data_IF_104640880884
#
_entry.id   IF_104640880884
#
_cell.length_a   1.000
_cell.length_b   1.000
_cell.length_c   1.000
_cell.angle_alpha   90.00
_cell.angle_beta   90.00
_cell.angle_gamma   90.00
#
_symmetry.space_group_name_H-M   'P 1'
#
loop_
_entity.id
_entity.type
_entity.pdbx_description
1 polymer ?
#
# COMPACT_ATOMS: atom_id res chain seq x y z
N UNK A 1 -6.22 1.04 -18.17
CA UNK A 1 -5.31 1.00 -20.01
C UNK A 1 -5.11 2.98 -19.72
N UNK A 2 -3.62 3.29 -20.10
CA UNK A 2 -3.87 4.77 -20.02
C UNK A 2 -2.19 4.55 -21.00
N UNK A 3 -2.38 5.49 -21.80
CA UNK A 3 -1.54 6.02 -23.03
C UNK A 3 -0.64 4.50 -23.38
N UNK A 4 -1.77 3.55 -23.90
CA UNK A 4 -1.36 2.22 -23.82
C UNK A 4 -0.42 1.29 -23.20
N UNK A 5 -0.63 1.86 -21.78
CA UNK A 5 -0.07 1.26 -20.50
C UNK A 5 -0.68 0.72 -19.57
N UNK A 6 -0.79 -0.57 -18.90
CA UNK A 6 -1.74 -1.50 -18.27
C UNK A 6 -1.50 -0.99 -17.20
N UNK A 7 -2.18 -0.12 -16.06
CA UNK A 7 -1.79 -0.18 -14.80
C UNK A 7 -2.82 -0.61 -13.88
N UNK A 8 -2.01 -1.34 -12.62
CA UNK A 8 -3.14 -1.41 -11.66
C UNK A 8 -2.92 -0.40 -10.40
N UNK A 9 -3.66 0.44 -10.17
CA UNK A 9 -3.70 1.82 -8.89
C UNK A 9 -4.68 1.08 -7.70
N UNK A 10 -3.69 0.75 -6.62
CA UNK A 10 -4.97 0.92 -5.77
C UNK A 10 -4.14 1.33 -4.35
N UNK A 11 -4.63 1.38 -3.25
CA UNK A 11 -4.11 1.75 -1.69
C UNK A 11 -3.76 0.55 -0.89
N UNK A 12 -3.69 -0.52 -1.48
CA UNK A 12 -3.59 -2.02 -0.81
C UNK A 12 -4.00 -2.41 0.28
N UNK A 13 -4.41 -2.02 1.37
CA UNK A 13 -5.51 -2.12 2.12
C UNK A 13 -6.18 -3.79 2.19
N UNK A 14 -6.22 -4.40 3.08
CA UNK A 14 -7.33 -5.80 2.86
C UNK A 14 -7.05 -6.57 1.34
N UNK A 15 -5.17 -6.42 1.50
CA UNK A 15 -5.14 -7.82 0.29
C UNK A 15 -4.23 -8.50 1.19
N UNK A 16 -3.16 -8.33 2.69
CA UNK A 16 -2.73 -8.85 2.76
C UNK A 16 -2.95 -10.66 3.96
N UNK A 17 -2.36 -10.68 3.94
CA UNK A 17 -2.82 -12.30 4.77
C UNK A 17 -3.08 -11.72 6.42
N UNK A 18 -3.91 -12.25 6.81
CA UNK A 18 -4.45 -11.78 8.52
C UNK A 18 -5.72 -10.25 8.31
N UNK A 19 -5.83 -9.67 7.23
CA UNK A 19 -6.66 -8.53 6.86
C UNK A 19 -8.32 -8.97 7.47
N UNK A 20 -8.55 -10.02 7.86
CA UNK A 20 -10.03 -10.75 8.21
C UNK A 20 -10.48 -9.95 9.45
N UNK A 21 -9.69 -9.58 10.47
CA UNK A 21 -10.03 -8.70 11.44
C UNK A 21 -10.31 -7.19 10.91
N UNK A 22 -9.69 -6.44 10.10
CA UNK A 22 -9.96 -4.97 8.93
C UNK A 22 -11.38 -5.69 8.02
N UNK A 23 -11.35 -6.57 7.45
CA UNK A 23 -12.55 -6.67 6.93
C UNK A 23 -13.92 -7.10 7.38
N UNK A 24 -13.80 -7.50 8.84
CA UNK A 24 -14.96 -7.67 9.63
C UNK A 24 -15.01 -6.22 10.34
N UNK A 25 -14.35 -5.38 10.49
CA UNK A 25 -14.18 -4.28 11.26
C UNK A 25 -15.30 -3.04 10.18
N UNK A 26 -14.20 -3.07 8.83
CA UNK A 26 -14.58 -2.36 7.53
C UNK A 26 -16.41 -2.37 7.64
N UNK A 27 -16.58 -3.71 7.78
CA UNK A 27 -18.21 -4.22 7.71
C UNK A 27 -19.23 -3.95 8.81
N UNK A 28 -18.50 -4.06 9.93
CA UNK A 28 -19.28 -3.11 11.03
C UNK A 28 -19.09 -1.67 11.00
N UNK A 29 -18.26 -1.07 10.52
CA UNK A 29 -18.37 0.66 10.69
C UNK A 29 -18.94 0.73 9.36
N UNK A 30 -19.06 0.29 8.07
CA UNK A 30 -19.95 0.55 7.05
C UNK A 30 -21.37 0.13 7.23
N UNK A 31 -22.07 -0.25 8.50
CA UNK A 31 -23.09 -0.70 8.47
C UNK A 31 -24.18 0.19 8.60
N UNK A 32 -25.26 0.41 8.08
CA UNK A 32 -26.08 1.69 8.05
C UNK A 32 -26.45 1.80 9.83
N UNK A 33 -26.69 0.78 10.06
CA UNK A 33 -27.10 -0.07 11.60
C UNK A 33 -26.44 0.85 12.09
N UNK A 34 -24.97 0.51 12.29
CA UNK A 34 -23.89 0.43 13.30
C UNK A 34 -23.76 2.20 13.49
N UNK A 35 -24.40 2.77 12.47
CA UNK A 35 -23.33 4.07 12.17
C UNK A 35 -24.67 4.80 12.89
N UNK A 36 -25.84 4.30 12.81
CA UNK A 36 -27.00 5.15 13.72
C UNK A 36 -27.18 5.06 14.88
N UNK A 37 -26.65 3.81 15.37
CA UNK A 37 -26.41 3.44 17.34
C UNK A 37 -24.99 4.70 17.75
N UNK A 38 -23.59 4.58 16.61
CA UNK A 38 -22.63 4.72 17.16
C UNK A 38 -23.61 6.59 17.20
N UNK A 39 -23.94 7.30 16.17
CA UNK A 39 -24.39 8.49 16.21
C UNK A 39 -25.57 8.92 17.58
N UNK A 40 -25.92 7.35 18.16
CA UNK A 40 -27.03 8.14 19.51
C UNK A 40 -26.38 7.78 20.53
N UNK A 41 -24.91 7.83 20.77
CA UNK A 41 -23.73 7.56 21.53
C UNK A 41 -23.60 9.24 22.21
N UNK A 42 -23.19 9.73 22.95
CA UNK A 42 -22.51 10.41 23.63
C UNK A 42 -21.07 10.83 22.90
N UNK A 43 -20.95 11.75 22.46
CA UNK A 43 -20.05 12.22 21.60
C UNK A 43 -18.23 12.08 22.14
N UNK A 44 -18.30 12.57 23.64
CA UNK A 44 -17.32 12.00 24.76
C UNK A 44 -16.44 10.57 24.66
N UNK A 45 -17.77 9.65 24.69
CA UNK A 45 -17.77 8.10 25.15
C UNK A 45 -17.21 7.68 23.31
N UNK A 46 -18.30 8.07 22.07
CA UNK A 46 -17.50 7.99 21.05
C UNK A 46 -16.45 8.54 20.80
N UNK A 47 -15.84 9.22 21.19
CA UNK A 47 -13.97 10.03 21.03
C UNK A 47 -13.35 9.23 21.24
N UNK A 48 -13.69 8.87 22.94
CA UNK A 48 -12.98 8.16 23.80
C UNK A 48 -12.77 6.66 23.42
N UNK A 49 -13.83 5.64 22.57
CA UNK A 49 -13.56 4.71 21.99
C UNK A 49 -12.45 5.12 20.38
N UNK A 50 -13.20 5.97 19.70
CA UNK A 50 -11.62 6.14 18.59
C UNK A 50 -10.71 6.51 19.14
N UNK A 51 -10.67 7.08 20.46
CA UNK A 51 -8.99 7.15 20.51
C UNK A 51 -8.31 6.12 21.29
N UNK A 52 -8.80 5.53 21.83
CA UNK A 52 -8.52 3.94 22.62
C UNK A 52 -8.17 2.92 21.12
N UNK A 53 -9.16 3.02 20.07
CA UNK A 53 -8.85 2.35 18.93
C UNK A 53 -7.79 2.55 18.09
N UNK A 54 -7.58 4.05 17.69
CA UNK A 54 -6.69 5.14 17.47
C UNK A 54 -4.57 4.72 18.16
N UNK A 55 -4.94 4.74 19.39
CA UNK A 55 -3.76 4.37 19.89
C UNK A 55 -3.32 2.89 20.02
N UNK A 56 -4.05 2.02 19.84
CA UNK A 56 -3.70 0.80 19.38
C UNK A 56 -3.32 0.17 18.25
N UNK A 57 -3.97 1.04 17.54
CA UNK A 57 -3.65 0.87 15.57
C UNK A 57 -2.30 1.71 15.59
N UNK A 58 -1.81 2.50 16.02
CA UNK A 58 -0.67 3.18 15.64
C UNK A 58 0.14 2.60 16.05
N UNK A 59 0.47 2.35 17.53
CA UNK A 59 1.45 1.26 17.88
C UNK A 59 1.63 -0.23 16.86
N UNK A 60 0.53 -0.63 16.78
CA UNK A 60 0.91 -1.99 15.69
C UNK A 60 1.45 -1.49 14.40
N UNK A 61 1.14 -0.30 13.78
CA UNK A 61 1.53 0.29 12.59
C UNK A 61 2.98 0.83 12.73
N UNK A 62 3.32 1.51 13.94
CA UNK A 62 4.62 1.90 14.16
C UNK A 62 6.07 0.49 14.28
N UNK A 63 5.21 -0.23 14.90
CA UNK A 63 5.88 -1.56 14.87
C UNK A 63 6.58 -2.21 13.40
N UNK A 64 5.23 -2.20 12.58
CA UNK A 64 5.13 -2.48 11.59
C UNK A 64 5.95 -1.58 10.40
N UNK A 65 6.22 -0.36 10.58
CA UNK A 65 6.32 1.03 10.03
C UNK A 65 7.96 1.03 9.99
N UNK A 66 8.43 0.77 11.23
CA UNK A 66 9.94 1.15 11.97
C UNK A 66 10.24 -0.67 12.46
N UNK A 67 9.69 -1.42 12.14
CA UNK A 67 10.43 -2.62 13.10
C UNK A 67 10.48 -2.31 15.10
N UNK A 68 10.57 -3.56 15.33
CA UNK A 68 10.90 -3.56 16.88
C UNK A 68 12.41 -2.54 17.08
N UNK A 69 13.39 -2.77 16.24
CA UNK A 69 14.82 -1.89 16.47
C UNK A 69 14.99 -0.20 16.05
N UNK A 70 13.66 0.41 15.05
CA UNK A 70 13.22 1.70 14.82
C UNK A 70 14.31 1.80 13.52
N UNK A 71 14.81 0.95 12.98
CA UNK A 71 15.06 0.81 11.32
C UNK A 71 14.16 0.91 10.86
N UNK A 72 14.43 1.88 9.26
CA UNK A 72 13.53 1.29 8.19
C UNK A 72 12.65 -0.25 7.72
N UNK A 73 12.27 -0.87 7.86
CA UNK A 73 12.13 -2.17 7.08
C UNK A 73 12.90 -2.70 6.09
N UNK A 74 13.61 -3.17 5.77
CA UNK A 74 14.52 -3.81 4.29
C UNK A 74 13.61 -4.22 4.12
N UNK A 75 13.32 -4.29 2.81
CA UNK A 75 12.72 -4.70 1.28
C UNK A 75 12.94 -6.08 1.03
N UNK A 76 11.87 -7.43 1.23
CA UNK A 76 12.02 -8.60 1.40
C UNK A 76 11.40 -9.03 0.32
N UNK A 77 11.07 -9.35 -0.72
CA UNK A 77 10.05 -9.92 -1.56
C UNK A 77 9.32 -11.02 -1.38
N UNK A 78 10.06 -12.17 -0.31
CA UNK A 78 9.42 -13.47 0.23
C UNK A 78 8.24 -13.51 1.24
N UNK A 79 8.73 -11.63 2.15
CA UNK A 79 7.73 -11.26 3.08
C UNK A 79 6.68 -10.43 2.80
N UNK A 80 6.76 -9.04 1.31
CA UNK A 80 6.55 -8.41 1.17
C UNK A 80 4.85 -8.52 0.60
N UNK A 81 3.80 -8.81 1.01
CA UNK A 81 2.41 -9.40 0.62
C UNK A 81 2.14 -8.49 -0.70
N UNK A 82 2.31 -7.46 -0.50
CA UNK A 82 1.71 -6.36 -1.71
C UNK A 82 2.56 -7.29 -2.70
N UNK A 83 4.07 -7.44 -2.99
CA UNK A 83 5.11 -7.93 -3.85
C UNK A 83 3.67 -9.29 -4.38
N UNK A 84 3.72 -10.09 -3.38
CA UNK A 84 3.03 -11.72 -3.71
C UNK A 84 1.86 -11.19 -4.26
N UNK A 85 0.92 -10.23 -3.85
CA UNK A 85 0.10 -10.30 -4.48
C UNK A 85 -0.04 -9.53 -5.84
N UNK A 86 0.82 -8.76 -6.33
CA UNK A 86 1.52 -8.25 -7.67
C UNK A 86 1.54 -9.33 -8.64
N UNK A 87 2.59 -10.83 -7.68
CA UNK A 87 2.67 -12.27 -8.74
C UNK A 87 1.27 -12.66 -8.64
N UNK A 88 0.74 -12.85 -7.89
CA UNK A 88 -0.37 -13.40 -7.89
C UNK A 88 -1.44 -12.58 -9.32
N UNK A 89 -1.68 -11.73 -8.96
CA UNK A 89 -2.31 -10.78 -9.88
C UNK A 89 -1.74 -11.43 -11.83
N UNK A 90 -0.49 -10.98 -11.90
CA UNK A 90 0.17 -11.10 -13.01
C UNK A 90 -0.31 -12.94 -13.70
N UNK A 91 -0.09 -13.41 -13.00
CA UNK A 91 -0.15 -15.23 -13.21
C UNK A 91 -1.80 -15.17 -13.40
N UNK A 92 -2.80 -14.78 -12.87
CA UNK A 92 -4.49 -14.35 -12.88
C UNK A 92 -4.44 -13.70 -14.15
N UNK A 93 -3.77 -12.73 -15.06
CA UNK A 93 -4.18 -12.50 -16.10
C UNK A 93 -3.40 -13.56 -16.82
N UNK A 94 -2.48 -13.38 -16.96
CA UNK A 94 -1.73 -14.58 -17.91
C UNK A 94 -3.00 -16.03 -18.16
N UNK A 95 -3.24 -16.27 -16.70
CA UNK A 95 -4.08 -17.55 -17.55
C UNK A 95 -5.24 -17.33 -18.00
N UNK A 96 -5.99 -16.29 -17.90
CA UNK A 96 -7.66 -15.41 -18.45
C UNK A 96 -6.81 -15.19 -20.16
N UNK A 97 -5.75 -14.76 -20.47
CA UNK A 97 -5.19 -14.56 -21.67
C UNK A 97 -5.40 -13.03 -22.14
N UNK A 98 -5.10 -12.45 -20.87
CA UNK A 98 -5.17 -10.92 -20.68
C UNK A 98 -3.67 -10.25 -20.95
N UNK A 99 -3.53 -9.28 -21.27
CA UNK A 99 -2.77 -8.47 -21.64
C UNK A 99 -1.90 -8.19 -19.67
N UNK A 100 -0.44 -8.55 -19.75
CA UNK A 100 0.48 -7.90 -18.38
C UNK A 100 0.06 -6.98 -17.90
N UNK A 101 0.02 -6.63 -16.73
CA UNK A 101 0.15 -5.38 -16.02
C UNK A 101 1.68 -4.58 -16.15
N UNK A 102 1.73 -3.08 -16.79
CA UNK A 102 3.25 -2.48 -16.42
C UNK A 102 3.76 -2.32 -15.60
N UNK A 103 2.60 -1.98 -14.51
CA UNK A 103 2.81 -1.21 -13.36
C UNK A 103 1.61 -1.47 -12.45
N UNK A 104 1.95 -1.87 -11.32
CA UNK A 104 1.22 -2.21 -10.04
C UNK A 104 1.71 -1.53 -8.74
N UNK A 105 1.02 -0.67 -8.79
CA UNK A 105 1.34 0.68 -7.47
C UNK A 105 -0.01 0.94 -6.69
N UNK A 106 1.09 1.16 -5.54
CA UNK A 106 0.00 1.06 -4.32
C UNK A 106 1.36 1.68 -3.11
N UNK A 107 -0.18 2.11 -2.01
CA UNK A 107 0.36 2.60 -1.14
C UNK A 107 0.75 1.82 0.33
N UNK A 108 0.31 2.21 1.41
CA UNK A 108 -0.18 1.45 2.33
C UNK A 108 1.28 1.13 3.67
N UNK A 109 1.86 0.57 2.54
CA UNK A 109 3.55 -0.03 3.46
C UNK A 109 4.76 1.14 3.93
N UNK A 110 4.26 2.31 3.18
CA UNK A 110 5.09 3.54 3.94
C UNK A 110 6.32 3.03 3.52
N UNK A 111 7.23 2.34 2.51
CA UNK A 111 8.38 2.24 1.91
C UNK A 111 8.50 2.62 0.77
N UNK A 112 8.89 3.13 0.11
CA UNK A 112 9.41 3.54 -2.05
C UNK A 112 9.92 2.20 -1.95
N UNK A 113 8.97 1.37 -3.23
CA UNK A 113 9.89 0.52 -3.57
C UNK A 113 9.42 0.51 -4.98
N UNK A 114 10.62 0.10 -5.96
CA UNK A 114 10.36 -0.27 -7.21
C UNK A 114 11.17 -0.46 -7.64
N UNK A 115 9.83 -2.44 -8.04
CA UNK A 115 11.06 -3.49 -8.39
C UNK A 115 10.28 -4.40 -9.43
N UNK A 116 10.87 -4.64 -10.22
CA UNK A 116 10.62 -5.17 -11.42
C UNK A 116 9.91 -6.88 -11.22
N UNK A 117 8.84 -7.20 -11.44
CA UNK A 117 8.13 -8.58 -11.59
C UNK A 117 8.81 -9.60 -12.67
N UNK A 118 9.52 -10.92 -12.03
CA UNK A 118 9.56 -12.33 -12.83
C UNK A 118 8.27 -12.20 -13.79
N UNK A 119 8.27 -12.16 -14.79
CA UNK A 119 7.58 -12.71 -15.77
C UNK A 119 6.91 -11.21 -16.50
N UNK A 120 7.71 -10.30 -16.26
CA UNK A 120 6.88 -8.75 -16.79
C UNK A 120 6.21 -8.28 -16.01
N UNK A 121 6.02 -6.77 -15.96
CA UNK A 121 5.33 -5.66 -15.21
C UNK A 121 7.08 -5.17 -14.03
N UNK A 122 6.45 -3.77 -13.33
CA UNK A 122 6.76 -3.39 -12.27
C UNK A 122 6.32 -3.03 -10.80
N UNK A 123 6.40 -3.70 -9.60
CA UNK A 123 5.64 -3.58 -8.31
C UNK A 123 6.38 -2.56 -7.74
N UNK A 124 5.19 -1.03 -7.33
CA UNK A 124 5.37 -0.22 -7.05
C UNK A 124 4.99 0.11 -5.65
N UNK A 125 5.37 0.29 -4.85
CA UNK A 125 4.91 0.87 -3.73
C UNK A 125 5.03 2.48 -3.24
N UNK A 126 4.33 3.87 -3.14
CA UNK A 126 5.08 5.02 -3.40
C UNK A 126 5.52 5.59 -1.87
N UNK A 127 5.63 5.14 -1.14
CA UNK A 127 6.25 5.33 0.47
C UNK A 127 5.19 5.93 1.22
N UNK A 128 5.43 6.97 1.90
CA UNK A 128 5.20 7.62 2.90
C UNK A 128 5.06 9.30 2.74
N UNK A 129 4.34 10.22 3.08
CA UNK A 129 4.88 11.92 2.67
C UNK A 129 4.75 12.23 3.90
N UNK A 130 5.25 11.91 5.07
CA UNK A 130 5.55 13.02 6.19
C UNK A 130 7.33 12.62 6.53
N UNK A 131 8.18 11.78 6.65
CA UNK A 131 9.47 11.97 6.96
C UNK A 131 10.10 11.45 5.09
N UNK A 132 9.38 10.56 3.97
CA UNK A 132 11.03 10.65 2.73
C UNK A 132 9.31 10.89 2.02
N UNK A 133 8.76 12.02 1.77
CA UNK A 133 8.22 12.61 0.29
C UNK A 133 8.57 11.51 -0.92
N UNK A 134 7.40 10.85 -1.22
CA UNK A 134 7.34 10.26 -2.44
C UNK A 134 6.62 9.86 -3.71
N UNK A 135 6.53 10.44 -4.23
CA UNK A 135 5.42 10.29 -5.23
C UNK A 135 6.00 9.13 -6.65
N UNK A 136 4.90 8.73 -7.14
CA UNK A 136 4.97 8.46 -8.78
C UNK A 136 4.61 9.49 -9.96
N UNK A 137 5.32 9.44 -11.02
CA UNK A 137 5.23 10.51 -12.07
C UNK A 137 5.12 9.36 -13.28
N UNK A 138 3.46 9.41 -14.23
CA UNK A 138 3.52 8.74 -15.19
C UNK A 138 3.83 9.54 -16.58
N UNK A 139 4.36 9.61 -17.63
CA UNK A 139 4.62 10.73 -18.40
C UNK A 139 4.82 9.23 -19.92
N UNK A 140 4.48 9.68 -20.75
CA UNK A 140 4.73 8.36 -22.48
C UNK A 140 5.19 7.34 -21.85
N UNK A 141 4.32 6.71 -21.03
CA UNK A 141 4.15 5.02 -20.89
C UNK A 141 5.34 4.54 -19.36
N UNK A 142 5.91 5.27 -19.18
CA UNK A 142 6.93 5.25 -18.22
C UNK A 142 6.52 5.86 -16.77
N UNK A 143 6.75 4.59 -15.72
CA UNK A 143 6.68 5.27 -14.29
C UNK A 143 7.57 5.13 -13.73
N UNK A 144 7.92 6.68 -13.05
CA UNK A 144 9.02 6.85 -12.58
C UNK A 144 8.76 7.03 -10.82
N UNK A 145 9.68 6.62 -9.79
CA UNK A 145 9.09 7.01 -8.45
C UNK A 145 10.03 8.07 -8.14
N UNK A 146 9.63 9.33 -7.44
CA UNK A 146 10.35 10.43 -7.03
C UNK A 146 10.71 10.63 -5.69
N UNK A 147 11.57 11.49 -5.46
CA UNK A 147 10.99 12.03 -3.78
C UNK A 147 11.21 13.75 -4.13
N UNK A 148 10.19 14.51 -2.93
CA UNK A 148 9.94 15.87 -3.11
C UNK A 148 10.49 16.38 -1.93
N UNK A 149 10.39 17.54 -2.29
CA UNK A 149 11.34 17.97 -3.12
C UNK A 149 12.37 17.55 -4.25
N UNK A 150 11.86 17.83 -5.50
CA UNK A 150 12.97 17.38 -6.74
C UNK A 150 14.47 17.44 -6.74
N UNK A 151 14.98 17.19 -5.64
CA UNK A 151 16.62 17.43 -5.28
C UNK A 151 16.92 16.04 -6.24
N UNK A 152 17.51 16.59 -7.57
CA UNK A 152 18.54 15.51 -8.39
C UNK A 152 18.93 14.35 -7.86
N UNK A 153 17.93 13.56 -8.56
CA UNK A 153 17.59 12.20 -8.21
C UNK A 153 18.78 11.80 -7.25
N UNK A 154 18.81 11.38 -6.13
CA UNK A 154 19.63 10.49 -5.12
C UNK A 154 18.72 8.73 -5.77
N UNK A 155 19.46 8.28 -6.75
CA UNK A 155 19.02 7.39 -7.40
C UNK A 155 18.58 6.16 -6.57
N UNK A 156 17.20 5.70 -6.00
CA UNK A 156 16.59 5.00 -5.76
C UNK A 156 17.16 3.75 -6.65
N UNK A 157 18.26 3.24 -6.97
CA UNK A 157 18.63 2.33 -7.92
C UNK A 157 17.83 1.51 -8.02
N UNK A 158 17.53 1.00 -9.18
CA UNK A 158 16.88 -0.25 -9.54
C UNK A 158 17.31 -1.45 -8.88
N UNK A 159 16.65 -1.43 -7.77
CA UNK A 159 17.28 -3.06 -7.06
C UNK A 159 17.68 -3.89 -8.17
N UNK A 160 18.64 -4.17 -8.98
CA UNK A 160 18.94 -5.37 -9.80
C UNK A 160 19.06 -6.37 -9.07
N UNK A 161 18.26 -7.51 -8.94
CA UNK A 161 18.66 -8.63 -8.21
C UNK A 161 19.38 -9.67 -8.74
#
# INVERSE_FOLDING_TARGET
>A
EWEGTHLLLAHGDGKGPGDRGYKRLKRVFGSRLNQRLFGLLHPDFSFAIAQGWSRQSRASQRIESYGQNGHPPVFDPTKEWLYQYSLRKQKERQLAGLAPLDYLVFGHRHLPIFCPLPGGGTYVNLGEWMHQPTYARFHAGILDLKTYPDHQSSGYGRLSI
#
